data_IF_204886847856
#
_entry.id   IF_204886847856
#
_cell.length_a   1.000
_cell.length_b   1.000
_cell.length_c   1.000
_cell.angle_alpha   90.00
_cell.angle_beta   90.00
_cell.angle_gamma   90.00
#
_symmetry.space_group_name_H-M   'P 1'
#
loop_
_entity.id
_entity.type
_entity.pdbx_description
1 polymer ?
#
# COMPACT_ATOMS: atom_id res chain seq x y z
N UNK A 1 -15.46 14.68 -44.13
CA UNK A 1 -16.05 13.52 -43.53
C UNK A 1 -14.89 12.48 -43.20
N UNK A 2 -13.20 12.92 -43.48
CA UNK A 2 -12.63 12.51 -42.83
C UNK A 2 -11.63 12.64 -41.68
N UNK A 3 -12.22 13.89 -40.99
CA UNK A 3 -11.99 14.57 -39.67
C UNK A 3 -12.51 14.11 -38.65
N UNK A 4 -13.96 14.00 -39.04
CA UNK A 4 -14.61 13.33 -38.21
C UNK A 4 -14.27 12.11 -37.49
N UNK A 5 -13.74 10.90 -38.86
CA UNK A 5 -13.42 9.61 -38.21
C UNK A 5 -11.97 9.59 -37.71
N UNK A 6 -11.28 10.80 -37.96
CA UNK A 6 -10.16 10.14 -36.84
C UNK A 6 -10.27 11.14 -35.96
N UNK A 7 -11.41 11.73 -35.17
CA UNK A 7 -11.68 12.28 -33.78
C UNK A 7 -12.15 11.17 -33.34
N UNK A 8 -13.16 10.41 -34.07
CA UNK A 8 -13.47 9.22 -33.32
C UNK A 8 -12.96 7.88 -33.67
N UNK A 9 -11.86 8.33 -33.75
CA UNK A 9 -10.68 6.96 -34.00
C UNK A 9 -9.83 7.58 -32.44
N UNK A 10 -9.37 8.83 -32.52
CA UNK A 10 -8.69 8.74 -31.64
C UNK A 10 -9.30 8.80 -30.01
N UNK A 11 -10.30 9.21 -29.59
CA UNK A 11 -11.33 9.16 -28.53
C UNK A 11 -11.62 7.61 -28.44
N UNK A 12 -11.68 6.61 -29.23
CA UNK A 12 -11.98 5.04 -29.37
C UNK A 12 -10.23 4.91 -28.45
N UNK A 13 -9.17 5.28 -29.45
CA UNK A 13 -7.79 4.81 -28.72
C UNK A 13 -7.60 5.51 -27.50
N UNK A 14 -8.02 6.78 -27.22
CA UNK A 14 -8.19 7.39 -25.93
C UNK A 14 -8.54 6.44 -25.05
N UNK A 15 -9.74 5.91 -25.03
CA UNK A 15 -10.46 5.32 -24.14
C UNK A 15 -10.11 3.75 -24.14
N UNK A 16 -9.54 3.20 -25.25
CA UNK A 16 -8.80 1.79 -24.95
C UNK A 16 -7.99 1.45 -24.22
N UNK A 17 -6.90 2.58 -24.37
CA UNK A 17 -5.85 2.96 -23.46
C UNK A 17 -5.71 3.25 -21.99
N UNK A 18 -7.06 4.37 -21.61
CA UNK A 18 -7.18 4.34 -20.23
C UNK A 18 -7.82 3.28 -19.61
N UNK A 19 -8.36 2.01 -20.47
CA UNK A 19 -9.27 1.06 -19.40
C UNK A 19 -7.85 -0.04 -19.56
N UNK A 20 -7.09 -0.18 -20.29
CA UNK A 20 -5.57 -1.18 -20.06
C UNK A 20 -4.97 -0.78 -19.13
N UNK A 21 -4.61 1.00 -19.28
CA UNK A 21 -3.63 1.40 -17.89
C UNK A 21 -4.14 1.67 -16.82
N UNK A 22 -5.64 1.53 -16.49
CA UNK A 22 -6.53 1.18 -15.18
C UNK A 22 -6.36 -0.01 -14.44
N UNK A 23 -6.43 -0.86 -15.78
CA UNK A 23 -6.03 -2.87 -15.89
C UNK A 23 -4.91 -3.30 -15.11
N UNK A 24 -3.76 -2.20 -15.54
CA UNK A 24 -2.10 -2.50 -14.98
C UNK A 24 -2.28 -2.08 -13.91
N UNK A 25 -2.38 -0.82 -13.51
CA UNK A 25 -2.62 -0.33 -12.29
C UNK A 25 -2.88 -1.25 -11.14
N UNK A 26 -4.35 -2.02 -11.27
CA UNK A 26 -4.96 -3.41 -10.33
C UNK A 26 -3.89 -4.21 -10.34
N UNK A 27 -3.15 -4.22 -11.44
CA UNK A 27 -2.25 -5.58 -11.63
C UNK A 27 -0.96 -5.35 -10.74
N UNK A 28 -0.54 -4.12 -10.56
CA UNK A 28 0.58 -3.34 -10.17
C UNK A 28 0.38 -3.64 -8.73
N UNK A 29 0.50 -4.64 -7.97
CA UNK A 29 -0.40 -5.32 -6.50
C UNK A 29 0.54 -4.42 -6.17
N UNK A 30 0.19 -3.22 -5.11
CA UNK A 30 0.51 -2.87 -3.26
C UNK A 30 2.10 -3.25 -3.69
N UNK A 31 3.11 -2.57 -3.92
CA UNK A 31 4.35 -2.70 -3.88
C UNK A 31 4.31 -3.07 -1.92
N UNK A 32 4.06 -3.78 -1.47
CA UNK A 32 4.36 -4.07 -0.11
C UNK A 32 5.44 -3.37 0.21
N UNK A 33 5.09 -2.52 1.12
CA UNK A 33 6.43 -1.12 1.51
C UNK A 33 6.82 -2.22 2.44
N UNK A 34 8.33 -3.24 2.24
CA UNK A 34 8.57 -3.29 2.81
C UNK A 34 9.22 -2.80 3.98
N UNK A 35 8.43 -2.04 5.00
CA UNK A 35 9.25 -1.44 6.04
C UNK A 35 10.52 -2.53 6.74
N UNK A 36 11.68 -2.64 6.21
CA UNK A 36 13.03 -2.98 6.66
C UNK A 36 13.18 -1.88 8.12
N UNK A 37 12.27 -2.39 9.17
CA UNK A 37 12.86 -2.04 10.63
C UNK A 37 14.31 -2.13 11.01
N UNK A 38 15.29 -1.41 10.06
CA UNK A 38 16.45 -1.23 10.61
C UNK A 38 16.34 0.30 11.98
N UNK A 39 16.09 -0.76 12.86
CA UNK A 39 16.57 0.34 14.20
C UNK A 39 17.85 0.84 14.30
N UNK A 40 17.55 2.34 13.60
CA UNK A 40 18.56 3.12 13.80
C UNK A 40 18.97 3.36 15.18
N UNK A 41 20.24 2.42 15.46
CA UNK A 41 21.34 2.39 16.72
C UNK A 41 20.57 2.79 17.71
N UNK A 42 19.14 2.89 18.46
CA UNK A 42 18.69 3.04 19.49
C UNK A 42 19.33 1.93 20.45
N UNK A 43 19.83 2.23 21.70
CA UNK A 43 20.07 1.36 22.66
C UNK A 43 18.61 0.93 22.94
N UNK A 44 18.58 -0.98 23.29
CA UNK A 44 17.62 -1.54 23.40
C UNK A 44 17.23 -0.27 25.11
N UNK A 45 16.05 -0.54 25.04
CA UNK A 45 15.24 0.02 26.20
C UNK A 45 15.16 -0.84 27.80
N UNK A 46 16.43 -0.71 28.18
CA UNK A 46 16.56 -1.30 29.37
C UNK A 46 15.47 -1.59 30.54
N UNK A 47 14.20 -2.47 30.38
CA UNK A 47 13.31 -2.75 31.19
C UNK A 47 13.42 -3.32 32.27
N UNK A 48 14.73 -3.22 32.78
CA UNK A 48 14.76 -4.28 34.30
C UNK A 48 14.87 -2.55 35.60
N UNK A 49 14.22 -1.68 35.23
CA UNK A 49 14.42 -0.79 36.15
C UNK A 49 12.99 -0.50 36.40
N UNK A 50 12.18 -0.96 35.62
CA UNK A 50 10.87 -0.66 35.20
C UNK A 50 10.22 -2.09 35.80
N UNK A 51 9.72 -1.93 37.00
CA UNK A 51 8.78 -2.96 38.39
C UNK A 51 7.19 -2.79 37.13
N UNK A 52 7.59 -3.75 36.08
CA UNK A 52 6.31 -4.37 35.79
C UNK A 52 5.42 -4.93 36.30
N UNK A 53 4.96 -4.49 37.22
CA UNK A 53 3.62 -5.09 38.38
C UNK A 53 2.92 -6.12 37.29
N UNK A 54 3.44 -7.45 36.94
CA UNK A 54 2.02 -8.77 36.50
C UNK A 54 0.68 -8.08 37.01
N UNK A 55 0.31 -7.46 35.99
CA UNK A 55 -1.06 -7.24 36.10
C UNK A 55 -1.95 -8.79 36.10
N UNK A 56 -2.25 -8.81 37.09
CA UNK A 56 -2.92 -10.45 37.32
C UNK A 56 -4.55 -10.64 36.72
N UNK A 57 -4.27 -10.85 35.42
CA UNK A 57 -5.86 -10.28 34.90
C UNK A 57 -6.78 -11.69 35.93
N UNK A 58 -7.32 -11.66 36.35
CA UNK A 58 -8.89 -12.52 36.92
C UNK A 58 -9.40 -13.33 35.59
N UNK A 59 -9.39 -14.26 35.39
CA UNK A 59 -10.26 -15.20 34.35
C UNK A 59 -11.51 -14.96 34.65
N UNK A 60 -12.50 -14.35 34.21
CA UNK A 60 -13.88 -14.34 34.33
C UNK A 60 -14.11 -15.33 34.00
N UNK A 61 -15.00 -16.26 34.85
CA UNK A 61 -15.45 -17.47 34.84
C UNK A 61 -17.06 -17.58 33.88
#
# INVERSE_FOLDING_TARGET
>A
MSLFRLIVLGFLFYLAFKLISGFFRLFEGEKKQNVEGKSRGNPPLDLNDHDVEDADFEDIK
#
